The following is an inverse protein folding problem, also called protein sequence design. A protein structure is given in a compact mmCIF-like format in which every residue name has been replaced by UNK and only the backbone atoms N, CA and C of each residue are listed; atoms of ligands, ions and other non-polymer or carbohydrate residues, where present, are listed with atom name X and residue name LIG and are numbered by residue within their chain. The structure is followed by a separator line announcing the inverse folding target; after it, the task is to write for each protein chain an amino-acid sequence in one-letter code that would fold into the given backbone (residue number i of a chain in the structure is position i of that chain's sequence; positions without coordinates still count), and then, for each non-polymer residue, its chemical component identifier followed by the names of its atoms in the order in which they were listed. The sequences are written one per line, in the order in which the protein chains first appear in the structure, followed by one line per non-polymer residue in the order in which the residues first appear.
data_IF_483109589707
#
_entry.id   IF_483109589707
#
_cell.length_a   1.000
_cell.length_b   1.000
_cell.length_c   1.000
_cell.angle_alpha   90.00
_cell.angle_beta   90.00
_cell.angle_gamma   90.00
#
_symmetry.space_group_name_H-M   'P 1'
#
loop_
_entity.id
_entity.type
_entity.pdbx_description
1 polymer ?
#
# COMPACT_ATOMS: atom_id res chain seq x y z
N UNK A 1 -26.23 1.83 -18.67
CA UNK A 1 -25.97 2.75 -17.15
C UNK A 1 -24.80 3.18 -17.28
N UNK A 2 -24.97 4.58 -17.26
CA UNK A 2 -23.54 5.18 -16.63
C UNK A 2 -22.42 5.12 -16.34
N UNK A 3 -23.00 4.99 -14.97
CA UNK A 3 -21.63 4.91 -13.82
C UNK A 3 -22.37 3.31 -12.91
N UNK A 4 -21.88 2.16 -13.89
CA UNK A 4 -21.86 0.95 -13.10
C UNK A 4 -21.27 0.39 -12.92
N UNK A 5 -20.93 -0.25 -11.33
CA UNK A 5 -19.55 -1.30 -10.83
C UNK A 5 -18.85 -0.52 -11.18
N UNK A 6 -18.13 -1.48 -12.40
CA UNK A 6 -17.21 -1.43 -12.63
C UNK A 6 -16.28 0.06 -13.97
N UNK A 7 -17.46 0.70 -13.46
CA UNK A 7 -17.31 2.05 -14.10
C UNK A 7 -16.59 3.13 -13.63
N UNK A 8 -17.54 3.06 -11.82
CA UNK A 8 -16.74 3.48 -10.88
C UNK A 8 -15.62 2.86 -10.33
N UNK A 9 -15.43 1.76 -10.17
CA UNK A 9 -14.04 0.77 -10.39
C UNK A 9 -12.76 1.34 -11.03
N UNK A 10 -13.08 2.38 -12.74
CA UNK A 10 -11.98 2.83 -13.00
C UNK A 10 -12.20 3.85 -12.72
N UNK A 11 -12.96 4.81 -12.44
CA UNK A 11 -12.88 6.05 -12.29
C UNK A 11 -11.92 6.24 -10.70
N UNK A 12 -12.06 5.16 -9.93
CA UNK A 12 -11.27 5.36 -8.63
C UNK A 12 -9.81 5.56 -9.28
N UNK A 13 -9.34 5.47 -10.01
CA UNK A 13 -7.89 5.93 -10.32
C UNK A 13 -7.74 6.79 -11.47
N UNK A 14 -8.79 7.55 -11.95
CA UNK A 14 -8.56 8.69 -12.79
C UNK A 14 -8.54 9.76 -12.01
N UNK A 15 -7.78 9.90 -10.98
CA UNK A 15 -7.27 11.23 -10.44
C UNK A 15 -5.88 11.52 -10.72
N UNK A 16 -5.41 11.12 -11.69
CA UNK A 16 -4.63 11.31 -13.15
C UNK A 16 -4.87 10.64 -13.71
N UNK A 17 -3.76 11.42 -15.44
CA UNK A 17 -3.96 10.60 -16.36
C UNK A 17 -3.71 9.53 -16.21
N UNK A 18 -4.59 8.16 -16.67
CA UNK A 18 -3.72 6.82 -17.00
C UNK A 18 -3.96 5.95 -18.18
N UNK A 19 -3.27 4.89 -18.46
CA UNK A 19 -3.60 4.46 -19.64
C UNK A 19 -4.47 3.34 -19.55
N UNK A 20 -4.75 2.41 -20.31
CA UNK A 20 -5.64 1.53 -20.54
C UNK A 20 -4.93 0.17 -19.25
N UNK A 21 -3.54 0.29 -19.90
CA UNK A 21 -2.82 -0.81 -18.88
C UNK A 21 -3.09 -0.78 -17.53
N UNK A 22 -2.20 0.45 -16.98
CA UNK A 22 -2.26 0.82 -15.65
C UNK A 22 -3.69 0.92 -15.11
N UNK A 23 -4.97 1.20 -15.31
CA UNK A 23 -6.17 1.15 -15.24
C UNK A 23 -6.63 -0.62 -14.75
N UNK A 24 -6.18 -1.00 -15.70
CA UNK A 24 -6.66 -2.57 -15.67
C UNK A 24 -6.15 -3.29 -14.68
N UNK A 25 -4.56 -2.97 -14.45
CA UNK A 25 -3.49 -3.48 -13.33
C UNK A 25 -4.17 -3.06 -12.02
N UNK A 26 -4.38 -1.77 -12.14
CA UNK A 26 -4.79 -1.31 -10.31
C UNK A 26 -6.53 -1.68 -10.19
N UNK A 27 -7.42 -1.40 -11.23
CA UNK A 27 -8.54 -1.81 -10.34
C UNK A 27 -8.95 -4.03 -11.10
N UNK A 28 -7.60 -4.68 -10.86
CA UNK A 28 -7.93 -5.88 -10.98
C UNK A 28 -8.53 -6.56 -12.16
N UNK A 29 -8.79 -5.77 -13.54
CA UNK A 29 -9.53 -6.18 -14.43
C UNK A 29 -9.24 -6.27 -15.86
N UNK A 30 -9.97 -6.93 -16.79
CA UNK A 30 -9.00 -7.43 -18.13
C UNK A 30 -9.19 -5.79 -18.62
N UNK A 31 -8.36 -5.39 -19.58
CA UNK A 31 -8.45 -4.42 -20.53
C UNK A 31 -9.50 -3.86 -21.45
N UNK A 32 -10.12 -4.83 -21.68
CA UNK A 32 -11.40 -4.81 -22.51
C UNK A 32 -13.12 -4.30 -21.93
N UNK A 33 -12.60 -4.47 -20.09
CA UNK A 33 -13.58 -4.27 -19.24
C UNK A 33 -13.04 -2.76 -18.80
N UNK A 34 -12.38 -2.12 -18.58
CA UNK A 34 -11.87 -1.07 -18.39
C UNK A 34 -12.76 -0.26 -19.68
N UNK A 35 -11.71 -0.47 -20.81
CA UNK A 35 -12.53 0.04 -22.53
C UNK A 35 -13.89 0.14 -22.40
N UNK A 36 -14.63 -1.10 -22.15
CA UNK A 36 -16.34 -0.86 -22.02
C UNK A 36 -16.71 -0.28 -20.52
N UNK A 37 -16.04 -0.01 -19.38
CA UNK A 37 -16.27 0.97 -18.75
C UNK A 37 -16.41 2.51 -19.05
N UNK A 38 -15.22 2.63 -19.80
CA UNK A 38 -14.71 4.05 -20.56
C UNK A 38 -15.32 5.00 -21.84
N UNK A 39 -15.70 3.66 -22.75
CA UNK A 39 -16.51 3.95 -23.64
C UNK A 39 -18.16 4.87 -23.61
N UNK A 40 -18.68 4.90 -22.27
CA UNK A 40 -19.80 5.52 -21.99
C UNK A 40 -19.33 7.16 -21.69
N UNK A 41 -18.33 6.92 -20.93
CA UNK A 41 -17.87 8.55 -20.70
C UNK A 41 -17.15 8.93 -21.63
N UNK A 42 -16.66 8.48 -22.68
CA UNK A 42 -15.59 9.05 -23.60
C UNK A 42 -16.83 9.83 -24.50
N UNK A 43 -17.80 8.80 -25.33
CA UNK A 43 -19.06 9.67 -25.87
C UNK A 43 -19.63 10.79 -25.56
N UNK A 44 -19.75 10.74 -24.27
CA UNK A 44 -20.43 11.78 -23.36
C UNK A 44 -19.25 13.32 -23.15
N UNK A 45 -18.24 13.32 -23.52
CA UNK A 45 -17.45 13.89 -22.96
C UNK A 45 -17.03 14.16 -21.36
N UNK A 46 -17.44 13.11 -20.41
CA UNK A 46 -16.71 13.39 -19.42
C UNK A 46 -15.07 12.94 -19.23
N UNK A 47 -14.68 12.18 -20.03
CA UNK A 47 -13.25 11.32 -20.14
C UNK A 47 -12.91 11.63 -21.61
N UNK A 48 -11.26 12.17 -21.46
CA UNK A 48 -10.84 12.20 -22.83
C UNK A 48 -9.57 11.59 -22.70
N UNK A 49 -9.31 11.20 -24.06
CA UNK A 49 -7.96 10.34 -24.48
C UNK A 49 -6.59 11.47 -24.49
N UNK A 50 -5.89 11.42 -23.93
CA UNK A 50 -4.20 12.35 -23.98
C UNK A 50 -3.92 11.65 -25.01
N UNK A 51 -2.82 12.87 -26.14
CA UNK A 51 -1.96 12.11 -27.26
C UNK A 51 -1.18 11.06 -27.13
N UNK A 52 -0.71 10.96 -25.50
CA UNK A 52 -0.04 9.41 -25.03
C UNK A 52 -0.92 8.07 -24.76
N UNK A 53 -1.97 8.63 -25.34
CA UNK A 53 -2.81 7.42 -25.60
C UNK A 53 -3.77 6.81 -23.64
N UNK A 54 -3.16 7.99 -22.73
CA UNK A 54 -4.20 7.90 -21.77
C UNK A 54 -5.31 8.53 -21.61
N UNK A 55 -6.29 8.21 -20.42
CA UNK A 55 -7.35 8.61 -20.06
C UNK A 55 -7.69 9.66 -18.97
N UNK A 56 -7.98 10.67 -18.95
CA UNK A 56 -8.27 11.68 -18.06
C UNK A 56 -9.79 12.27 -18.06
N UNK A 57 -9.97 12.50 -16.48
CA UNK A 57 -11.52 13.12 -16.34
C UNK A 57 -11.26 14.49 -16.99
N UNK A 58 -12.58 14.96 -18.18
CA UNK A 58 -12.48 16.81 -18.35
C UNK A 58 -12.45 17.10 -16.99
N UNK A 59 -12.13 18.49 -16.78
CA UNK A 59 -12.31 19.80 -15.72
C UNK A 59 -13.39 19.62 -14.69
N UNK A 60 -15.04 19.74 -15.89
CA UNK A 60 -16.16 19.77 -15.38
C UNK A 60 -16.55 18.35 -14.65
N UNK A 61 -15.53 17.44 -14.36
CA UNK A 61 -15.91 15.77 -14.37
C UNK A 61 -14.41 15.53 -13.21
N UNK A 62 -13.98 16.16 -12.63
CA UNK A 62 -12.54 15.43 -11.66
C UNK A 62 -13.60 14.79 -10.47
N UNK A 63 -14.75 15.44 -10.04
CA UNK A 63 -15.24 14.93 -9.02
C UNK A 63 -15.79 13.84 -9.04
N UNK A 64 -15.75 12.93 -10.30
CA UNK A 64 -16.27 11.50 -10.58
C UNK A 64 -15.35 10.58 -9.72
N UNK A 65 -13.98 11.22 -10.01
CA UNK A 65 -13.06 10.10 -9.30
C UNK A 65 -12.63 10.40 -7.83
N UNK A 66 -12.89 11.44 -7.28
CA UNK A 66 -13.54 11.76 -5.56
C UNK A 66 -14.56 11.03 -5.07
N UNK A 67 -15.53 10.58 -5.92
CA UNK A 67 -17.01 10.79 -5.63
C UNK A 67 -16.60 8.86 -5.61
N UNK A 68 -15.93 8.51 -6.25
CA UNK A 68 -15.34 6.70 -6.45
C UNK A 68 -14.85 6.43 -5.15
N UNK A 69 -13.79 7.19 -5.13
CA UNK A 69 -12.57 7.33 -3.58
C UNK A 69 -13.73 7.41 -2.19
N UNK A 70 -14.56 8.13 -2.16
CA UNK A 70 -14.92 8.39 -1.04
C UNK A 70 -15.96 7.16 -1.15
N UNK A 71 -16.77 6.68 -2.21
CA UNK A 71 -17.58 5.03 -1.74
C UNK A 71 -16.92 4.36 -1.49
N UNK A 72 -15.58 4.33 -1.97
CA UNK A 72 -15.21 2.89 -1.64
C UNK A 72 -14.59 3.21 0.25
N UNK A 73 -14.23 4.48 0.56
CA UNK A 73 -13.73 4.68 1.80
C UNK A 73 -15.17 4.38 2.25
N UNK A 74 -16.34 4.67 2.31
CA UNK A 74 -17.20 4.29 3.25
C UNK A 74 -17.79 3.02 3.18
N UNK A 75 -17.15 2.28 1.78
CA UNK A 75 -17.53 0.82 2.31
C UNK A 75 -16.62 0.35 3.10
N UNK A 76 -15.12 0.65 2.86
CA UNK A 76 -14.25 -0.03 3.90
C UNK A 76 -14.76 0.20 5.33
N UNK A 77 -15.01 1.74 5.66
CA UNK A 77 -14.85 2.04 7.03
C UNK A 77 -16.80 0.79 7.59
N UNK A 78 -17.82 0.76 6.41
CA UNK A 78 -18.93 -0.38 7.15
C UNK A 78 -18.41 -1.97 7.45
N UNK A 79 -16.86 -1.97 6.81
CA UNK A 79 -16.83 -3.16 6.42
C UNK A 79 -16.16 -3.56 7.95
N UNK A 80 -15.16 -2.21 8.28
CA UNK A 80 -14.44 -2.28 9.57
C UNK A 80 -15.22 -2.05 11.24
N UNK A 81 -16.73 -1.56 10.65
CA UNK A 81 -17.40 -1.33 11.92
C UNK A 81 -17.81 -2.37 12.13
N UNK A 82 -18.32 -3.26 11.42
CA UNK A 82 -18.85 -4.61 11.31
C UNK A 82 -18.32 -5.65 12.69
N UNK A 83 -17.10 -5.00 12.89
CA UNK A 83 -16.17 -5.67 13.91
C UNK A 83 -16.25 -5.24 14.84
N UNK A 84 -15.78 -3.58 14.83
CA UNK A 84 -15.00 -2.93 15.62
C UNK A 84 -15.82 -1.58 15.63
N UNK A 85 -16.13 -1.09 16.99
CA UNK A 85 -16.21 0.29 17.09
C UNK A 85 -15.45 1.37 17.18
N UNK A 86 -14.02 0.54 17.07
CA UNK A 86 -12.69 1.88 17.10
C UNK A 86 -11.85 1.20 16.29
N UNK A 87 -11.35 2.42 15.58
CA UNK A 87 -10.58 2.01 14.53
C UNK A 87 -10.07 2.84 13.61
N UNK A 88 -8.89 3.19 13.22
CA UNK A 88 -7.79 4.31 12.19
C UNK A 88 -8.03 3.43 10.89
N UNK A 89 -8.31 3.87 9.90
CA UNK A 89 -7.89 3.54 8.11
C UNK A 89 -6.70 4.27 8.24
N UNK A 90 -5.39 3.89 8.22
CA UNK A 90 -3.79 3.93 7.71
C UNK A 90 -3.59 4.32 6.23
N UNK A 91 -4.25 3.24 5.32
CA UNK A 91 -4.06 3.57 4.03
C UNK A 91 -5.11 2.89 3.35
N UNK A 92 -5.43 3.10 2.17
CA UNK A 92 -6.44 2.52 1.49
C UNK A 92 -6.71 2.65 -0.24
N UNK A 93 -7.07 1.62 -0.97
CA UNK A 93 -7.31 1.80 -2.13
C UNK A 93 -8.73 1.35 -2.41
N UNK A 94 -8.84 -0.01 -4.00
CA UNK A 94 -10.07 0.39 -4.06
C UNK A 94 -11.16 -1.20 -3.41
N UNK A 95 -10.11 -1.69 -2.98
CA UNK A 95 -10.86 -3.07 -2.47
C UNK A 95 -9.84 -3.68 -1.23
N UNK A 96 -8.84 -3.13 -0.89
CA UNK A 96 -7.71 -3.29 0.55
C UNK A 96 -7.62 -2.34 0.90
N UNK A 97 -7.52 -1.63 2.20
CA UNK A 97 -6.80 -1.23 3.31
C UNK A 97 -6.09 -1.40 4.55
N UNK A 98 -5.44 -0.35 5.05
CA UNK A 98 -4.54 -0.84 6.31
C UNK A 98 -5.80 -0.28 7.68
N UNK A 99 -5.80 -0.86 8.19
CA UNK A 99 -6.57 -0.42 9.63
C UNK A 99 -5.48 -0.77 10.93
N UNK A 100 -5.97 0.18 11.54
CA UNK A 100 -5.11 0.02 13.07
C UNK A 100 -6.83 0.27 14.46
N UNK A 101 -6.29 -1.04 15.22
CA UNK A 101 -7.69 -0.87 16.12
C UNK A 101 -7.18 -1.78 17.29
N UNK A 102 -7.50 -1.09 18.73
CA UNK A 102 -7.66 -1.77 19.81
C UNK A 102 -7.87 -3.56 19.87
N UNK A 103 -9.12 -3.83 18.95
CA UNK A 103 -9.86 -4.97 18.90
C UNK A 103 -9.10 -5.98 18.00
N UNK A 104 -9.08 -7.37 18.70
CA UNK A 104 -8.76 -7.94 18.29
C UNK A 104 -9.18 -9.43 17.08
N UNK A 105 -9.34 -9.11 15.76
CA UNK A 105 -9.79 -9.32 14.56
C UNK A 105 -9.90 -10.73 14.26
N UNK A 106 -10.74 -11.86 14.15
CA UNK A 106 -10.84 -13.15 13.73
C UNK A 106 -11.63 -13.30 12.34
N UNK A 107 -11.81 -12.14 11.95
CA UNK A 107 -12.74 -12.34 10.65
C UNK A 107 -11.29 -12.76 9.13
N UNK A 108 -11.94 -13.78 8.53
CA UNK A 108 -10.82 -13.89 7.39
C UNK A 108 -10.03 -13.28 6.61
N UNK A 109 -10.64 -12.17 5.74
CA UNK A 109 -10.09 -11.22 5.20
C UNK A 109 -9.49 -10.18 5.90
N UNK A 110 -9.39 -10.13 7.67
CA UNK A 110 -8.48 -9.05 8.09
C UNK A 110 -7.26 -9.86 8.40
N UNK A 111 -5.89 -9.68 7.43
CA UNK A 111 -4.35 -10.30 7.46
C UNK A 111 -3.69 -9.68 9.09
N UNK A 112 -3.60 -10.35 9.60
CA UNK A 112 -2.63 -9.17 10.69
C UNK A 112 -1.18 -8.87 9.82
N UNK A 113 -1.30 -7.59 10.68
CA UNK A 113 0.47 -7.23 9.79
C UNK A 113 0.50 -6.32 10.80
N UNK A 114 1.87 -5.28 10.79
CA UNK A 114 2.76 -4.36 10.86
C UNK A 114 3.74 -4.73 11.90
N UNK A 115 3.89 -4.05 13.45
CA UNK A 115 5.33 -4.27 13.78
C UNK A 115 5.29 -5.83 14.68
N UNK A 116 3.85 -6.73 15.51
CA UNK A 116 4.47 -7.49 16.06
C UNK A 116 3.93 -8.79 14.81
N UNK A 117 4.44 -8.67 13.81
CA UNK A 117 3.91 -9.54 12.61
C UNK A 117 5.91 -9.83 12.21
N UNK A 118 7.00 -9.07 12.62
CA UNK A 118 8.38 -9.21 12.52
C UNK A 118 8.65 -9.96 13.46
N UNK A 119 8.39 -10.47 14.14
CA UNK A 119 8.68 -11.56 15.03
C UNK A 119 8.32 -13.38 14.40
N UNK A 120 7.70 -13.39 13.45
CA UNK A 120 7.89 -14.11 12.33
C UNK A 120 9.15 -14.70 11.86
N UNK A 121 10.27 -13.63 11.60
CA UNK A 121 11.00 -13.47 10.90
C UNK A 121 12.91 -13.58 12.16
N UNK A 122 11.72 -13.82 13.56
CA UNK A 122 13.01 -13.70 14.37
C UNK A 122 13.17 -12.27 14.69
N UNK A 123 12.43 -11.54 14.55
CA UNK A 123 12.93 -9.61 14.83
C UNK A 123 11.43 -9.54 16.00
N UNK A 124 11.41 -9.58 17.43
CA UNK A 124 10.14 -9.31 18.26
C UNK A 124 10.26 -7.91 18.48
N UNK A 125 9.68 -7.04 17.99
CA UNK A 125 9.60 -5.49 17.99
C UNK A 125 8.94 -5.38 19.70
N UNK A 126 8.99 -4.38 20.42
CA UNK A 126 8.19 -3.81 21.47
C UNK A 126 7.08 -3.67 20.65
N UNK A 127 5.93 -4.01 20.73
CA UNK A 127 4.38 -4.05 20.07
C UNK A 127 3.57 -2.94 21.13
N UNK A 128 3.16 -1.94 20.40
CA UNK A 128 2.20 -0.95 21.29
C UNK A 128 0.77 -1.79 21.26
N UNK A 129 -0.27 -1.56 22.18
CA UNK A 129 -1.38 -1.80 22.65
C UNK A 129 -2.24 -1.59 21.19
N UNK A 130 -1.87 -1.65 19.93
CA UNK A 130 -2.67 -1.30 18.63
C UNK A 130 -2.32 -2.27 17.95
N UNK A 131 -2.97 -3.10 17.44
CA UNK A 131 -3.06 -3.98 16.56
C UNK A 131 -3.65 -3.42 15.13
N UNK A 132 -2.67 -4.00 13.88
CA UNK A 132 -2.93 -3.59 12.72
C UNK A 132 -3.44 -4.76 11.78
N UNK A 133 -4.09 -4.34 10.32
CA UNK A 133 -4.46 -5.07 9.79
C UNK A 133 -4.71 -4.82 8.44
N UNK A 134 -4.17 -5.81 7.15
CA UNK A 134 -4.43 -5.23 6.03
C UNK A 134 -6.03 -6.11 5.86
N UNK A 135 -7.11 -5.40 5.53
CA UNK A 135 -7.86 -6.41 4.91
C UNK A 135 -7.90 -6.53 3.06
N UNK A 136 -8.26 -7.66 2.81
CA UNK A 136 -7.80 -7.68 1.59
C UNK A 136 -8.83 -9.25 1.05
N UNK A 137 -10.02 -9.61 0.60
CA UNK A 137 -10.28 -10.62 -0.20
C UNK A 137 -9.61 -11.93 -1.12
N UNK A 138 -8.32 -11.31 -1.89
CA UNK A 138 -7.46 -11.50 -2.78
C UNK A 138 -6.01 -11.92 -2.41
N UNK A 139 -5.85 -11.20 -1.02
CA UNK A 139 -4.43 -11.10 -0.71
C UNK A 139 -4.55 -12.58 -0.01
N UNK A 140 -3.01 -13.83 -0.33
CA UNK A 140 -2.59 -14.35 0.12
C UNK A 140 -2.14 -14.35 1.67
N UNK A 141 -1.20 -15.21 1.89
CA UNK A 141 -0.04 -14.39 3.00
C UNK A 141 0.43 -13.51 3.16
N UNK A 142 1.03 -12.70 4.25
CA UNK A 142 1.33 -11.63 4.34
C UNK A 142 3.35 -12.03 3.93
N UNK A 143 3.63 -11.73 2.89
CA UNK A 143 5.30 -12.06 2.62
C UNK A 143 6.17 -10.59 3.31
N UNK A 144 6.92 -11.03 3.25
CA UNK A 144 7.65 -9.77 4.18
C UNK A 144 8.08 -8.47 3.58
N UNK A 145 7.73 -8.59 2.24
CA UNK A 145 7.70 -7.38 1.03
C UNK A 145 6.67 -6.32 1.36
N UNK A 146 5.51 -7.16 1.68
CA UNK A 146 4.43 -6.17 2.41
C UNK A 146 3.95 -5.64 3.23
N UNK A 147 5.11 -6.71 4.70
CA UNK A 147 5.02 -6.60 5.83
C UNK A 147 6.15 -4.85 6.20
N UNK A 148 7.31 -4.46 5.04
CA UNK A 148 8.03 -3.76 4.95
C UNK A 148 7.56 -2.31 4.60
N UNK A 149 6.45 -2.71 3.75
CA UNK A 149 5.40 -1.95 2.88
C UNK A 149 4.69 -1.01 4.60
N UNK A 150 3.90 -2.01 5.63
CA UNK A 150 2.91 -1.69 6.09
C UNK A 150 3.35 -1.03 7.52
N UNK A 151 4.77 -1.75 7.29
CA UNK A 151 5.09 -0.74 8.55
C UNK A 151 5.78 0.30 8.36
N UNK A 152 5.80 0.86 6.94
CA UNK A 152 6.40 2.73 7.04
C UNK A 152 5.08 3.27 6.65
N UNK A 153 4.16 2.37 6.03
CA UNK A 153 2.88 3.39 6.20
C UNK A 153 2.55 3.62 7.53
N UNK A 154 2.78 2.88 8.45
CA UNK A 154 2.33 2.77 9.90
C UNK A 154 2.96 3.97 10.80
N UNK A 155 4.37 3.94 10.32
CA UNK A 155 5.68 4.76 10.99
C UNK A 155 6.29 4.56 10.41
N UNK A 156 6.82 6.33 9.75
CA UNK A 156 7.75 6.63 9.04
C UNK A 156 8.81 7.28 9.72
N UNK A 157 9.17 6.50 10.67
CA UNK A 157 10.57 7.65 11.64
C UNK A 157 11.44 6.18 11.50
N UNK A 158 12.07 7.19 12.27
CA UNK A 158 13.71 6.76 11.81
C UNK A 158 14.01 5.25 12.76
N UNK A 159 12.83 4.33 14.31
CA UNK A 159 13.04 3.48 14.65
C UNK A 159 12.29 2.53 13.39
N UNK A 160 11.04 2.87 12.90
CA UNK A 160 10.50 1.84 11.72
C UNK A 160 10.84 1.47 11.26
N UNK A 161 12.44 2.56 10.02
CA UNK A 161 13.13 2.36 9.18
C UNK A 161 14.03 1.56 9.13
N UNK A 162 14.77 1.75 10.86
CA UNK A 162 15.83 0.50 11.16
C UNK A 162 15.17 -0.68 11.32
N UNK A 163 14.37 -1.20 11.67
CA UNK A 163 13.79 -2.56 12.09
C UNK A 163 13.16 -2.91 10.58
N UNK A 164 12.62 -1.88 9.40
CA UNK A 164 12.75 -2.26 8.24
C UNK A 164 14.08 -3.11 7.31
N UNK A 165 15.05 -1.90 8.12
CA UNK A 165 16.51 -2.36 7.55
C UNK A 165 16.92 -3.59 7.94
N UNK A 166 16.47 -4.04 9.55
CA UNK A 166 16.54 -5.61 10.11
C UNK A 166 16.35 -6.24 8.97
N UNK A 167 14.80 -6.31 8.79
CA UNK A 167 14.21 -7.56 7.80
C UNK A 167 14.54 -7.44 6.29
N UNK A 168 14.70 -6.13 5.78
CA UNK A 168 15.75 -6.26 4.52
C UNK A 168 17.15 -7.44 4.27
N UNK A 169 17.68 -7.21 5.75
CA UNK A 169 18.75 -7.92 5.91
C UNK A 169 18.98 -9.07 6.09
N UNK A 170 17.77 -9.32 7.17
CA UNK A 170 17.50 -10.83 7.61
C UNK A 170 16.82 -11.45 6.71
N UNK A 171 16.15 -11.42 6.12
CA UNK A 171 15.29 -12.30 4.86
C UNK A 171 15.36 -11.99 3.14
N UNK A 172 15.71 -12.75 2.96
CA UNK A 172 16.20 -13.04 0.86
C UNK A 172 14.92 -12.37 0.37
N UNK A 173 14.89 -11.15 0.04
CA UNK A 173 13.82 -10.32 -0.46
C UNK A 173 14.12 -10.06 -1.77
N UNK A 174 12.83 -10.40 -2.46
CA UNK A 174 12.70 -9.80 -4.25
C UNK A 174 12.55 -8.43 -3.98
N UNK A 175 13.87 -7.54 -4.69
CA UNK A 175 13.55 -6.31 -4.88
C UNK A 175 13.01 -5.75 -5.90
N UNK A 176 12.31 -6.39 -6.62
CA UNK A 176 11.59 -5.94 -7.89
C UNK A 176 10.02 -6.27 -6.85
N UNK A 177 9.77 -7.53 -6.18
CA UNK A 177 8.52 -7.18 -5.71
C UNK A 177 8.33 -5.97 -4.34
N UNK A 178 9.56 -6.23 -3.80
CA UNK A 178 9.33 -4.85 -2.70
C UNK A 178 8.89 -3.54 -3.61
N UNK A 179 9.77 -3.50 -5.13
CA UNK A 179 9.57 -1.82 -5.27
C UNK A 179 7.81 -1.74 -5.58
N UNK A 180 7.46 -3.08 -6.37
CA UNK A 180 5.84 -3.12 -6.54
C UNK A 180 4.79 -2.75 -5.34
N UNK A 181 5.80 -3.41 -4.43
CA UNK A 181 4.47 -3.19 -3.27
C UNK A 181 4.89 -1.78 -2.46
N UNK A 182 6.26 -1.33 -2.77
CA UNK A 182 6.68 0.28 -2.61
C UNK A 182 5.38 0.97 -2.89
N UNK A 183 5.49 0.75 -4.08
CA UNK A 183 4.67 1.92 -5.55
C UNK A 183 2.93 1.37 -4.94
N UNK A 184 2.51 0.61 -4.47
CA UNK A 184 1.09 0.35 -4.10
C UNK A 184 0.79 1.05 -2.82
N UNK A 185 1.85 1.13 -1.95
CA UNK A 185 1.60 1.62 -0.66
C UNK A 185 2.08 3.03 -0.47
N UNK A 186 2.76 3.56 -1.54
CA UNK A 186 3.18 5.06 -1.99
C UNK A 186 4.37 5.20 -0.74
N UNK A 187 5.25 4.05 -0.26
CA UNK A 187 6.26 4.49 0.39
C UNK A 187 7.58 4.08 -0.77
N UNK A 188 7.28 4.25 -1.87
CA UNK A 188 8.55 3.31 -2.96
C UNK A 188 10.07 4.69 -2.35
N UNK A 189 9.57 6.25 -2.49
CA UNK A 189 10.88 7.15 -2.02
C UNK A 189 11.85 6.32 -0.66
N UNK A 190 11.20 6.24 0.08
CA UNK A 190 11.79 5.62 1.55
C UNK A 190 12.26 4.29 1.41
N UNK A 191 11.42 3.41 0.59
CA UNK A 191 11.86 2.19 0.09
C UNK A 191 13.19 2.22 -0.72
N UNK A 192 13.18 2.79 -2.09
CA UNK A 192 14.62 2.89 -2.32
C UNK A 192 16.03 3.79 -1.67
N UNK A 193 15.25 4.39 -0.69
CA UNK A 193 16.31 5.17 0.47
C UNK A 193 16.88 3.94 1.18
N UNK A 194 15.98 3.39 1.90
CA UNK A 194 16.68 1.42 2.68
C UNK A 194 17.48 0.58 1.85
N UNK A 195 17.04 0.44 0.40
CA UNK A 195 18.04 -0.51 -0.13
C UNK A 195 19.57 0.29 -0.73
N UNK A 196 19.01 1.69 -0.92
CA UNK A 196 20.51 2.59 -1.42
C UNK A 196 21.59 2.51 0.16
N UNK A 197 21.03 2.62 1.27
CA UNK A 197 21.71 2.52 2.55
C UNK A 197 22.26 1.14 2.52
N UNK A 198 21.43 -0.08 2.63
CA UNK A 198 22.20 -1.72 2.20
C UNK A 198 23.28 -1.73 1.76
N UNK A 199 23.29 -0.83 0.21
CA UNK A 199 23.56 -1.35 -0.84
C UNK A 199 25.32 -0.74 -1.01
N UNK A 200 25.03 0.28 0.15
CA UNK A 200 26.24 1.37 0.56
C UNK A 200 26.83 0.97 2.02
N UNK A 201 26.36 0.22 2.50
CA UNK A 201 26.39 0.19 3.94
C UNK A 201 26.67 1.22 4.79
N UNK A 202 26.13 1.97 3.93
CA UNK A 202 25.71 3.42 4.76
C UNK A 202 26.27 4.78 4.50
N UNK A 203 27.25 4.73 3.64
CA UNK A 203 27.94 6.15 2.84
C UNK A 203 26.68 6.28 2.13
N UNK A 204 25.70 6.23 1.58
CA UNK A 204 24.61 7.17 1.54
C UNK A 204 23.69 6.80 1.66
N UNK A 205 23.31 8.36 3.24
CA UNK A 205 22.18 8.48 4.31
C UNK A 205 21.13 9.84 3.73
N UNK A 206 20.09 9.52 4.28
CA UNK A 206 19.53 10.68 4.74
C UNK A 206 19.27 10.55 6.39
N UNK A 207 19.38 12.05 6.30
CA UNK A 207 19.36 12.02 7.53
C UNK A 207 18.36 11.39 9.20
N UNK A 208 17.75 11.01 8.93
CA UNK A 208 16.63 9.85 9.67
C UNK A 208 17.44 8.35 9.76
N UNK A 209 17.74 8.13 8.87
CA UNK A 209 18.46 6.76 8.63
C UNK A 209 19.66 6.83 10.18
N UNK A 210 19.96 5.79 10.95
CA UNK A 210 21.75 5.49 11.75
C UNK A 210 22.73 5.44 10.51
N UNK A 211 23.71 5.49 11.68
CA UNK A 211 25.24 5.38 11.24
C UNK A 211 25.34 4.20 11.09
N UNK A 212 25.76 3.84 9.87
CA UNK A 212 25.98 2.53 9.85
C UNK A 212 26.49 1.32 10.95
N UNK A 213 27.65 1.76 12.21
CA UNK A 213 27.98 1.16 13.20
C UNK A 213 26.77 1.29 14.19
N UNK A 214 25.74 2.00 14.25
CA UNK A 214 24.50 2.01 15.07
C UNK A 214 23.77 1.19 14.77
N UNK A 215 23.58 0.68 13.15
CA UNK A 215 23.06 -0.52 12.34
C UNK A 215 23.25 -1.91 12.55
N UNK A 216 24.86 -1.64 13.01
CA UNK A 216 25.43 -2.91 12.92
C UNK A 216 25.13 -3.65 14.19
N UNK A 217 25.49 -2.33 15.13
CA UNK A 217 25.01 -2.85 16.77
C UNK A 217 23.47 -3.18 17.49
N UNK A 218 23.16 -2.46 16.24
CA UNK A 218 21.08 -2.71 16.37
C UNK A 218 20.80 -4.71 15.46
N UNK A 219 21.48 -4.76 14.64
CA UNK A 219 21.55 -6.43 14.00
C UNK A 219 21.85 -6.98 14.98
N UNK A 220 23.15 -7.07 15.50
CA UNK A 220 23.85 -7.66 16.22
C UNK A 220 22.91 -8.41 17.66
N UNK A 221 22.09 -6.78 18.20
CA UNK A 221 21.02 -7.16 19.39
C UNK A 221 19.92 -7.79 18.97
N UNK A 222 19.64 -8.11 17.36
CA UNK A 222 18.89 -9.08 17.26
C UNK A 222 18.59 -9.96 16.49
N UNK A 223 20.07 -10.55 16.20
CA UNK A 223 20.89 -12.07 15.95
C UNK A 223 20.73 -11.76 14.40
N UNK A 224 20.92 -10.43 13.52
CA UNK A 224 21.05 -10.24 12.27
C UNK A 224 22.30 -10.18 11.41
N UNK A 225 22.53 -10.77 10.62
CA UNK A 225 23.59 -11.05 10.50
C UNK A 225 24.09 -10.27 8.81
N UNK A 226 24.92 -9.29 8.73
CA UNK A 226 24.84 -8.25 7.79
C UNK A 226 25.94 -8.35 6.60
#
# INVERSE_FOLDING_TARGET
ELLSGAALRVCYYLDTPRTVTELARRADVHRSTVHRALAPLQHRGIIYQTDDGAYALNDGFEQLSTFARELAHQVHRQTVEEQTDTYTILWESLDEFLVQTPTELTEEHFIPTGPDQFQRYGLPLLARDRRHYLYSETAGDLSPEMLCCHMLVIDSGARAQSYCLLLLSHVDIDRDELRAQATKYGVEDVVDELCTYLDTSGDQRMSQLPEWEDFQELAEEYEVTL
#
